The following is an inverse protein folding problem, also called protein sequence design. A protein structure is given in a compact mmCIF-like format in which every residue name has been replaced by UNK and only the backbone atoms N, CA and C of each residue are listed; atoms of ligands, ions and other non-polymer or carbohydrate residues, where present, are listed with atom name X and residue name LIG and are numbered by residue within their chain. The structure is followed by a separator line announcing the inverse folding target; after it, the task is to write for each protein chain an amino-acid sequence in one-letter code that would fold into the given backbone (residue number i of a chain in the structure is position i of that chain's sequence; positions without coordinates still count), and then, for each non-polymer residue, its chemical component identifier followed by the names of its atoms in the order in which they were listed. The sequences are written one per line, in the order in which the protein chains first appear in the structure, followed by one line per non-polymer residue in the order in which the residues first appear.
data_IF_950960160055
#
_entry.id   IF_950960160055
#
_cell.length_a   1.000
_cell.length_b   1.000
_cell.length_c   1.000
_cell.angle_alpha   90.00
_cell.angle_beta   90.00
_cell.angle_gamma   90.00
#
_symmetry.space_group_name_H-M   'P 1'
#
loop_
_entity.id
_entity.type
_entity.pdbx_description
1 polymer ?
#
# COMPACT_ATOMS: atom_id res chain seq x y z
N UNK A 1 -4.07 12.40 -31.00
CA UNK A 1 -5.35 11.31 -31.48
C UNK A 1 -5.94 10.96 -30.09
N UNK A 2 -7.04 10.16 -30.24
CA UNK A 2 -7.81 9.04 -28.97
C UNK A 2 -7.50 7.85 -29.64
N UNK A 3 -6.31 7.44 -28.12
CA UNK A 3 -6.97 5.56 -28.61
C UNK A 3 -7.41 4.91 -27.58
N UNK A 4 -7.86 4.12 -28.29
CA UNK A 4 -8.71 2.97 -27.32
C UNK A 4 -7.84 1.67 -26.48
N UNK A 5 -7.52 2.15 -25.43
CA UNK A 5 -6.58 1.09 -24.41
C UNK A 5 -7.67 0.21 -23.51
N UNK A 6 -7.51 -1.33 -23.81
CA UNK A 6 -7.63 -2.37 -22.98
C UNK A 6 -7.19 -2.63 -21.96
N UNK A 7 -7.00 -2.64 -20.72
CA UNK A 7 -5.82 -3.08 -19.84
C UNK A 7 -6.62 -3.54 -18.46
N UNK A 8 -6.05 -4.12 -17.72
CA UNK A 8 -6.62 -4.73 -16.10
C UNK A 8 -6.35 -3.44 -15.43
N UNK A 9 -7.29 -3.34 -14.39
CA UNK A 9 -6.98 -2.17 -13.31
C UNK A 9 -7.57 -2.64 -11.64
N UNK A 10 -6.92 -2.19 -11.06
CA UNK A 10 -6.80 -2.52 -8.86
C UNK A 10 -7.48 -0.98 -8.81
N UNK A 11 -9.35 -0.84 -8.84
CA UNK A 11 -9.71 0.29 -7.90
C UNK A 11 -8.86 0.96 -6.74
N UNK A 12 -8.92 1.93 -6.82
CA UNK A 12 -7.73 2.29 -6.01
C UNK A 12 -8.53 3.10 -4.62
N UNK A 13 -9.73 3.88 -5.52
CA UNK A 13 -10.15 5.22 -4.69
C UNK A 13 -10.70 5.37 -6.15
N UNK A 14 -12.59 5.88 -4.98
CA UNK A 14 -13.78 6.28 -6.05
C UNK A 14 -14.48 7.67 -5.36
N UNK A 15 -14.32 8.45 -5.68
CA UNK A 15 -15.72 9.25 -5.69
C UNK A 15 -16.56 9.80 -6.51
N UNK A 16 -17.71 10.38 -6.02
CA UNK A 16 -18.86 10.56 -6.20
C UNK A 16 -18.71 11.95 -7.17
N UNK A 17 -19.35 11.98 -8.55
CA UNK A 17 -18.99 13.06 -9.31
C UNK A 17 -20.29 13.41 -10.09
N UNK A 18 -20.89 14.26 -9.79
CA UNK A 18 -22.23 15.18 -9.99
C UNK A 18 -23.32 13.71 -9.64
N UNK A 19 -24.93 13.81 -10.15
CA UNK A 19 -25.71 12.79 -9.57
C UNK A 19 -25.45 11.32 -9.92
N UNK A 20 -25.02 11.12 -11.41
CA UNK A 20 -24.58 9.56 -11.60
C UNK A 20 -23.36 8.87 -12.07
N UNK A 21 -21.83 9.62 -11.96
CA UNK A 21 -20.83 9.97 -12.50
C UNK A 21 -20.03 9.44 -11.20
N UNK A 22 -18.91 8.92 -11.16
CA UNK A 22 -17.81 8.28 -10.56
C UNK A 22 -16.44 9.27 -11.07
N UNK A 23 -15.49 10.07 -10.61
CA UNK A 23 -14.08 9.87 -10.72
C UNK A 23 -13.37 8.51 -9.79
N UNK A 24 -12.64 7.67 -10.75
CA UNK A 24 -12.35 6.15 -9.48
C UNK A 24 -10.47 6.72 -10.44
N UNK A 25 -9.92 6.05 -9.41
CA UNK A 25 -8.26 5.96 -9.38
C UNK A 25 -8.23 4.52 -9.88
N UNK A 26 -7.42 4.34 -10.48
CA UNK A 26 -7.17 3.00 -10.89
C UNK A 26 -5.46 2.46 -11.12
N UNK A 27 -4.99 1.24 -10.32
CA UNK A 27 -3.16 0.82 -10.71
C UNK A 27 -3.91 -0.01 -12.15
N UNK A 28 -3.55 0.27 -12.76
CA UNK A 28 -3.32 -0.27 -14.23
C UNK A 28 -2.06 -1.08 -14.45
N UNK A 29 -1.98 -2.33 -14.74
CA UNK A 29 -0.88 -3.56 -15.37
C UNK A 29 -0.55 -2.99 -16.35
N UNK A 30 -0.63 -1.79 -17.37
CA UNK A 30 -0.08 -0.99 -18.32
C UNK A 30 0.49 0.32 -18.15
N UNK A 31 -0.36 0.95 -17.41
CA UNK A 31 -0.29 2.46 -17.51
C UNK A 31 0.23 2.85 -16.31
N UNK A 32 0.07 2.27 -15.12
CA UNK A 32 0.45 2.58 -13.79
C UNK A 32 -0.97 3.09 -13.05
N UNK A 33 -0.58 4.09 -12.32
CA UNK A 33 -1.86 4.76 -11.73
C UNK A 33 -2.88 6.05 -12.89
N UNK A 34 -3.69 5.43 -13.08
CA UNK A 34 -4.46 6.58 -13.75
C UNK A 34 -5.67 6.73 -13.18
N UNK A 35 -6.66 7.96 -14.13
CA UNK A 35 -8.07 8.77 -13.40
C UNK A 35 -8.72 8.18 -14.06
N UNK A 36 -10.02 7.92 -13.92
CA UNK A 36 -11.16 7.59 -15.07
C UNK A 36 -12.03 8.40 -14.62
N UNK A 37 -13.20 9.23 -15.60
CA UNK A 37 -14.50 9.71 -15.30
C UNK A 37 -15.62 8.16 -16.12
N UNK A 38 -16.54 7.92 -15.07
CA UNK A 38 -16.90 6.70 -15.08
C UNK A 38 -18.75 7.67 -14.80
N UNK A 39 -19.17 7.79 -16.59
CA UNK A 39 -20.71 7.84 -16.55
C UNK A 39 -21.49 7.45 -16.22
N UNK A 40 -22.96 8.00 -15.67
CA UNK A 40 -24.06 7.18 -15.35
C UNK A 40 -24.23 5.54 -14.55
N UNK A 41 -22.86 5.41 -14.06
CA UNK A 41 -22.70 4.00 -13.42
C UNK A 41 -23.89 4.10 -12.36
N UNK A 42 -24.41 4.93 -11.91
CA UNK A 42 -25.64 5.04 -10.37
C UNK A 42 -27.04 4.90 -11.23
N UNK A 43 -26.98 5.42 -12.40
CA UNK A 43 -28.07 4.68 -13.50
C UNK A 43 -29.09 3.26 -12.87
N UNK A 44 -29.94 2.97 -12.51
CA UNK A 44 -30.66 1.83 -12.39
C UNK A 44 -30.34 0.71 -13.28
N UNK A 45 -30.19 0.68 -14.34
CA UNK A 45 -29.22 0.08 -15.62
C UNK A 45 -28.61 -0.22 -15.78
N UNK A 46 -27.23 0.50 -15.02
CA UNK A 46 -26.13 0.61 -15.63
C UNK A 46 -25.15 -0.93 -15.77
N UNK A 47 -24.42 -0.73 -17.62
CA UNK A 47 -23.89 -2.62 -17.17
C UNK A 47 -22.81 -2.41 -16.51
N UNK A 48 -22.37 -1.61 -15.79
CA UNK A 48 -21.27 -0.85 -15.30
C UNK A 48 -21.17 -1.58 -13.54
N UNK A 49 -22.70 -1.72 -13.24
CA UNK A 49 -22.85 -1.77 -11.70
C UNK A 49 -21.96 -2.93 -11.19
N UNK A 50 -21.83 -3.00 -9.95
CA UNK A 50 -20.68 -3.72 -9.27
C UNK A 50 -18.93 -3.73 -9.74
N UNK A 51 -18.70 -3.24 -10.90
CA UNK A 51 -17.32 -2.96 -11.18
C UNK A 51 -17.54 -1.50 -10.81
N UNK A 52 -15.87 -0.94 -10.95
CA UNK A 52 -15.47 0.52 -9.82
C UNK A 52 -15.89 0.30 -8.73
N UNK A 53 -15.75 -0.60 -8.23
CA UNK A 53 -15.66 -0.82 -6.10
C UNK A 53 -14.38 -0.45 -5.69
N UNK A 54 -14.13 0.09 -4.80
CA UNK A 54 -12.20 -0.11 -4.07
C UNK A 54 -11.89 -1.43 -4.15
N UNK A 55 -10.78 -2.01 -4.64
CA UNK A 55 -9.88 -3.63 -4.21
C UNK A 55 -10.13 -3.94 -5.71
N UNK A 56 -11.33 -3.57 -6.20
CA UNK A 56 -11.70 -4.60 -7.11
C UNK A 56 -10.98 -5.04 -8.36
N UNK A 57 -10.23 -5.83 -8.73
CA UNK A 57 -9.73 -5.80 -10.18
C UNK A 57 -10.50 -6.17 -11.11
N UNK A 58 -10.52 -5.38 -12.25
CA UNK A 58 -11.87 -5.15 -13.28
C UNK A 58 -10.74 -5.00 -14.36
N UNK A 59 -11.39 -5.29 -15.54
CA UNK A 59 -11.10 -5.34 -16.75
C UNK A 59 -11.84 -3.85 -17.44
N UNK A 60 -11.18 -2.75 -18.17
CA UNK A 60 -11.67 -1.49 -18.31
C UNK A 60 -10.93 -0.75 -20.00
N UNK A 61 -11.94 -0.45 -20.28
CA UNK A 61 -11.90 -0.14 -21.76
C UNK A 61 -11.86 1.21 -21.73
N UNK A 62 -11.12 2.75 -22.77
CA UNK A 62 -10.95 4.00 -21.97
C UNK A 62 -10.43 4.88 -23.39
N UNK A 63 -11.09 5.50 -23.75
CA UNK A 63 -10.38 6.64 -24.70
C UNK A 63 -8.87 7.13 -24.12
N UNK A 64 -7.65 7.17 -24.42
CA UNK A 64 -6.51 7.58 -24.04
C UNK A 64 -6.52 9.02 -24.76
N UNK A 65 -6.59 10.05 -24.27
CA UNK A 65 -5.78 11.32 -25.31
C UNK A 65 -4.62 12.21 -24.91
N UNK A 66 -3.61 11.93 -25.08
CA UNK A 66 -2.66 13.09 -25.17
C UNK A 66 -2.58 13.93 -24.26
N UNK A 67 -1.91 14.52 -23.55
CA UNK A 67 -2.11 15.74 -22.33
C UNK A 67 -3.21 15.93 -21.46
N UNK A 68 -4.19 14.87 -21.51
CA UNK A 68 -5.22 14.84 -20.40
C UNK A 68 -4.20 14.12 -19.12
N UNK A 69 -5.28 14.49 -17.80
CA UNK A 69 -4.69 13.59 -16.56
C UNK A 69 -6.04 12.72 -15.96
N UNK A 70 -7.11 12.61 -17.09
CA UNK A 70 -8.41 12.29 -16.89
C UNK A 70 -8.69 11.29 -18.24
N UNK A 71 -9.18 10.67 -17.82
CA UNK A 71 -9.93 9.51 -19.19
C UNK A 71 -11.68 9.61 -19.15
N UNK A 72 -12.15 9.08 -20.04
CA UNK A 72 -13.14 8.73 -19.90
C UNK A 72 -13.65 7.13 -19.97
N UNK A 73 -13.91 6.80 -19.15
CA UNK A 73 -14.11 5.38 -19.44
C UNK A 73 -15.21 4.91 -20.52
N UNK A 74 -15.20 3.72 -21.41
CA UNK A 74 -16.05 3.20 -22.12
C UNK A 74 -16.53 1.71 -21.73
N UNK A 75 -16.23 1.18 -20.92
CA UNK A 75 -16.78 0.18 -20.68
C UNK A 75 -15.93 -0.51 -19.44
N UNK A 76 -16.47 -1.74 -19.07
CA UNK A 76 -15.63 -2.31 -17.84
C UNK A 76 -16.17 -3.50 -17.35
N UNK A 77 -15.38 -4.52 -17.14
CA UNK A 77 -16.09 -6.05 -16.40
C UNK A 77 -15.54 -6.54 -15.08
N UNK A 78 -15.84 -6.74 -14.26
CA UNK A 78 -15.20 -7.71 -12.82
C UNK A 78 -14.89 -8.56 -13.48
N UNK A 79 -13.26 -8.35 -12.85
CA UNK A 79 -12.73 -10.00 -13.11
C UNK A 79 -12.42 -10.87 -11.86
N UNK A 80 -12.49 -10.08 -11.08
CA UNK A 80 -12.45 -9.96 -9.73
C UNK A 80 -12.89 -9.14 -8.39
N UNK A 81 -13.89 -9.66 -7.95
CA UNK A 81 -14.87 -8.54 -6.51
C UNK A 81 -14.04 -9.00 -5.45
N UNK A 82 -12.88 -10.07 -5.04
CA UNK A 82 -12.69 -10.42 -3.93
C UNK A 82 -13.62 -10.73 -2.59
N UNK A 83 -14.56 -11.36 -3.04
CA UNK A 83 -15.89 -11.97 -2.33
C UNK A 83 -15.65 -12.00 -0.72
N UNK A 84 -14.39 -12.95 -0.35
CA UNK A 84 -14.43 -13.32 0.65
C UNK A 84 -13.46 -12.35 1.81
N UNK A 85 -12.75 -10.97 1.10
CA UNK A 85 -12.69 -10.15 1.63
C UNK A 85 -13.95 -9.23 1.85
N UNK A 86 -15.07 -9.11 0.97
CA UNK A 86 -16.42 -8.45 1.14
C UNK A 86 -16.92 -9.06 2.13
N UNK A 87 -16.74 -10.13 2.44
CA UNK A 87 -17.46 -11.06 3.59
C UNK A 87 -17.49 -10.20 5.39
N UNK A 88 -16.17 -9.94 5.26
CA UNK A 88 -15.35 -9.78 6.41
C UNK A 88 -14.91 -8.16 6.73
N UNK A 89 -15.82 -7.43 7.10
CA UNK A 89 -15.18 -5.93 7.21
C UNK A 89 -13.90 -5.28 7.89
N UNK A 90 -13.09 -6.36 8.72
CA UNK A 90 -11.85 -6.06 9.28
C UNK A 90 -11.05 -6.31 7.96
N UNK A 91 -11.01 -7.21 6.77
CA UNK A 91 -10.53 -7.48 5.30
C UNK A 91 -10.67 -6.16 4.36
N UNK A 92 -12.09 -5.76 4.72
CA UNK A 92 -12.62 -4.69 3.95
C UNK A 92 -11.46 -3.35 4.29
N UNK A 93 -11.48 -2.99 5.66
CA UNK A 93 -10.60 -2.18 6.30
C UNK A 93 -9.08 -2.41 5.36
N UNK A 94 -8.62 -3.55 5.83
CA UNK A 94 -6.91 -4.06 5.41
C UNK A 94 -6.84 -3.90 3.95
N UNK A 95 -7.78 -4.47 3.04
CA UNK A 95 -7.64 -4.23 1.49
C UNK A 95 -7.55 -2.55 1.10
N UNK A 96 -7.82 -2.17 1.91
CA UNK A 96 -7.82 -0.31 1.71
C UNK A 96 -6.70 -0.02 2.32
N UNK A 97 -6.13 -0.29 3.24
CA UNK A 97 -4.19 0.30 3.50
C UNK A 97 -4.06 0.48 2.75
N UNK A 98 -3.43 -0.51 1.95
CA UNK A 98 -2.82 -0.92 0.34
C UNK A 98 -3.22 0.03 -0.58
N UNK A 99 -4.59 0.31 -0.45
CA UNK A 99 -5.25 1.02 -2.14
C UNK A 99 -4.75 2.51 -1.71
N UNK A 100 -5.21 2.78 -0.58
CA UNK A 100 -4.83 4.39 -0.08
C UNK A 100 -3.02 4.39 -0.13
N UNK A 101 -2.14 3.73 0.49
CA UNK A 101 -1.35 4.05 0.10
C UNK A 101 -0.59 3.76 -1.36
N UNK A 102 -0.99 2.85 -2.42
CA UNK A 102 -0.53 3.03 -4.14
C UNK A 102 -1.40 4.66 -4.08
N UNK A 103 -2.73 5.16 -3.65
CA UNK A 103 -2.94 6.56 -4.62
C UNK A 103 -2.78 7.12 -3.78
N UNK A 104 -1.90 7.10 -2.78
CA UNK A 104 -0.92 8.41 -2.15
C UNK A 104 0.12 8.40 -2.91
N UNK A 105 1.19 7.54 -2.86
CA UNK A 105 2.53 7.62 -2.97
C UNK A 105 3.01 7.49 -4.60
N UNK A 106 2.12 6.17 -5.90
CA UNK A 106 2.50 6.43 -7.07
C UNK A 106 2.34 7.98 -8.09
N UNK A 107 3.25 7.92 -8.68
CA UNK A 107 3.11 8.96 -9.70
C UNK A 107 2.01 8.25 -10.83
N UNK A 108 1.48 9.27 -11.47
CA UNK A 108 0.42 9.64 -12.42
C UNK A 108 1.19 8.92 -13.80
N UNK A 109 0.73 7.84 -14.17
CA UNK A 109 0.70 6.96 -15.61
C UNK A 109 2.44 6.68 -15.71
N UNK A 110 3.11 6.51 -14.46
CA UNK A 110 4.22 5.37 -14.36
C UNK A 110 4.47 4.10 -14.03
N UNK A 111 4.59 3.34 -14.69
CA UNK A 111 4.26 1.50 -14.78
C UNK A 111 5.36 1.41 -13.69
N UNK A 112 4.44 0.43 -12.76
CA UNK A 112 5.06 -0.11 -11.59
C UNK A 112 4.66 -1.63 -11.33
N UNK A 113 5.35 -2.37 -12.09
CA UNK A 113 4.45 -3.75 -12.53
C UNK A 113 4.45 -4.39 -10.71
N UNK A 114 5.81 -3.76 -10.10
CA UNK A 114 5.78 -4.67 -8.82
C UNK A 114 4.55 -4.18 -7.75
N UNK A 115 4.12 -3.20 -7.88
CA UNK A 115 3.01 -2.43 -6.69
C UNK A 115 1.84 -3.39 -7.33
N UNK A 116 1.60 -3.50 -8.93
CA UNK A 116 0.26 -4.27 -9.34
C UNK A 116 0.65 -5.75 -9.07
N UNK A 117 1.49 -6.76 -8.83
CA UNK A 117 1.71 -7.54 -8.68
C UNK A 117 1.65 -8.00 -7.02
N UNK A 118 2.51 -6.92 -5.96
CA UNK A 118 2.49 -6.72 -5.01
C UNK A 118 0.51 -6.42 -4.17
N UNK A 119 -0.24 -5.86 -4.92
CA UNK A 119 -1.12 -6.02 -4.66
C UNK A 119 -2.04 -6.94 -4.88
N UNK A 120 -1.65 -7.38 -5.97
CA UNK A 120 -2.86 -8.97 -6.24
C UNK A 120 -2.28 -9.66 -5.26
N UNK A 121 -1.20 -9.71 -4.92
CA UNK A 121 -0.48 -11.06 -4.07
C UNK A 121 -1.14 -10.66 -2.53
N UNK A 122 -1.20 -9.30 -2.19
CA UNK A 122 -1.62 -9.07 -1.12
C UNK A 122 -3.35 -9.60 -0.72
N UNK A 123 -4.21 -8.97 -1.74
CA UNK A 123 -5.95 -9.28 -1.62
C UNK A 123 -6.05 -11.04 -1.90
N UNK A 124 -5.11 -11.73 -2.72
CA UNK A 124 -5.16 -12.91 -2.61
C UNK A 124 -4.97 -13.43 -1.50
N UNK A 125 -4.19 -13.35 -0.70
CA UNK A 125 -3.49 -13.84 0.66
C UNK A 125 -4.17 -13.34 1.54
N UNK A 126 -5.16 -12.33 1.42
CA UNK A 126 -5.79 -11.55 2.45
C UNK A 126 -7.26 -12.38 2.52
N UNK A 127 -7.91 -12.78 1.41
CA UNK A 127 -8.83 -14.00 1.07
C UNK A 127 -8.50 -15.13 2.24
N UNK A 128 -7.68 -15.72 1.91
CA UNK A 128 -6.96 -16.80 2.76
C UNK A 128 -7.17 -17.07 4.46
N UNK A 129 -6.67 -15.53 4.89
CA UNK A 129 -6.36 -15.61 6.10
C UNK A 129 -7.39 -15.64 6.92
N UNK A 130 -7.06 -15.89 8.11
CA UNK A 130 -7.74 -16.08 9.68
C UNK A 130 -7.17 -14.32 10.06
N UNK A 131 -8.53 -14.31 10.97
CA UNK A 131 -8.51 -12.65 11.65
C UNK A 131 -7.49 -12.40 12.64
N UNK A 132 -7.04 -13.31 13.21
CA UNK A 132 -5.45 -13.05 13.86
C UNK A 132 -4.36 -12.63 13.34
N UNK A 133 -4.77 -13.11 11.92
CA UNK A 133 -3.44 -13.10 10.73
C UNK A 133 -3.42 -11.93 9.88
N UNK A 134 -4.46 -11.11 10.43
CA UNK A 134 -4.53 -10.07 9.30
C UNK A 134 -4.09 -8.54 9.17
N UNK A 135 -3.26 -8.36 10.35
CA UNK A 135 -2.39 -6.84 10.85
C UNK A 135 -0.99 -7.72 10.48
N UNK A 136 -0.69 -8.71 10.48
CA UNK A 136 0.78 -9.05 9.88
C UNK A 136 1.04 -8.93 8.67
N UNK A 137 -0.05 -9.53 8.17
CA UNK A 137 -0.06 -9.94 6.70
C UNK A 137 -0.05 -8.13 6.11
N UNK A 138 -0.72 -7.32 6.15
CA UNK A 138 -1.11 -5.88 6.02
C UNK A 138 0.51 -5.20 6.17
N UNK A 139 1.14 -5.49 7.56
CA UNK A 139 2.08 -4.47 7.86
C UNK A 139 3.03 -5.30 7.14
N UNK A 140 3.28 -6.29 6.99
CA UNK A 140 4.46 -7.52 6.00
C UNK A 140 4.26 -6.76 4.63
N UNK A 141 3.40 -6.57 4.08
CA UNK A 141 2.85 -6.07 2.57
C UNK A 141 3.36 -4.64 2.48
N UNK A 142 2.98 -3.60 3.61
CA UNK A 142 2.81 -2.27 3.39
C UNK A 142 4.56 -1.84 3.02
N UNK A 143 5.32 -2.61 4.45
CA UNK A 143 7.10 -2.35 4.31
C UNK A 143 7.35 -3.00 3.00
N UNK A 144 6.58 -3.92 2.68
CA UNK A 144 7.31 -3.89 1.01
C UNK A 144 7.12 -3.20 -0.05
N UNK A 145 5.70 -2.18 0.34
CA UNK A 145 5.15 -1.35 -0.88
C UNK A 145 6.30 -0.45 -0.29
N UNK A 146 7.07 0.18 0.68
CA UNK A 146 8.00 0.59 0.83
C UNK A 146 9.56 0.93 0.25
N UNK A 147 9.42 -0.38 0.17
CA UNK A 147 10.44 -0.52 -0.36
C UNK A 147 10.77 -0.11 -1.76
N UNK A 148 9.16 -0.69 -2.84
CA UNK A 148 9.08 0.24 -3.99
C UNK A 148 9.08 1.53 -4.28
N UNK A 149 8.65 2.00 -3.27
CA UNK A 149 8.49 3.61 -3.31
C UNK A 149 9.88 4.18 -2.95
N UNK A 150 10.66 3.16 -2.57
CA UNK A 150 12.55 3.82 -2.44
C UNK A 150 12.72 4.27 -0.92
N UNK A 151 11.62 4.05 -0.27
CA UNK A 151 12.09 4.09 1.43
C UNK A 151 12.01 2.87 2.47
N UNK A 152 13.70 2.94 2.83
CA UNK A 152 13.87 1.83 3.45
C UNK A 152 14.90 2.15 4.64
N UNK A 153 14.50 1.36 5.96
CA UNK A 153 15.21 2.05 6.97
C UNK A 153 16.71 1.10 7.14
N UNK A 154 17.80 2.25 7.68
CA UNK A 154 18.98 1.68 7.72
C UNK A 154 19.28 0.89 9.22
N UNK A 155 19.29 -0.58 8.80
CA UNK A 155 18.86 -1.45 10.07
C UNK A 155 20.52 -2.38 10.37
N UNK A 156 21.40 -1.84 9.44
CA UNK A 156 23.09 -2.74 9.58
C UNK A 156 23.73 -1.87 10.75
N UNK A 157 24.20 -0.98 10.44
CA UNK A 157 24.98 -0.24 11.69
C UNK A 157 24.51 0.92 11.86
N UNK A 158 24.92 1.74 11.96
CA UNK A 158 24.58 3.23 12.97
C UNK A 158 24.68 4.10 11.87
N UNK A 159 23.17 4.64 11.40
CA UNK A 159 23.12 5.34 9.97
C UNK A 159 23.87 6.49 10.05
N UNK A 160 24.71 6.89 11.02
CA UNK A 160 25.05 8.71 11.19
C UNK A 160 26.88 8.04 10.97
N UNK A 161 27.47 7.15 11.44
CA UNK A 161 28.44 7.01 11.28
C UNK A 161 28.98 5.52 10.83
N UNK A 162 28.31 4.49 10.60
CA UNK A 162 28.47 3.25 10.14
C UNK A 162 28.98 2.50 11.49
N UNK A 163 28.98 2.73 12.78
CA UNK A 163 29.35 2.54 13.79
C UNK A 163 28.69 1.26 14.21
N UNK A 164 29.35 -0.04 15.33
CA UNK A 164 28.52 -0.63 15.22
C UNK A 164 27.23 -0.19 15.90
N UNK A 165 25.86 -1.42 16.04
CA UNK A 165 24.47 -1.04 16.76
C UNK A 165 24.41 -2.27 17.44
N UNK A 166 23.62 -2.31 18.56
CA UNK A 166 22.99 -3.63 19.13
C UNK A 166 24.53 -4.68 19.97
N UNK A 167 25.38 -4.57 20.69
CA UNK A 167 25.80 -5.46 21.27
C UNK A 167 25.98 -5.62 22.60
N UNK A 168 25.18 -6.70 22.71
CA UNK A 168 24.93 -7.68 24.15
C UNK A 168 23.64 -8.10 24.00
N UNK A 169 22.86 -8.44 23.44
CA UNK A 169 21.40 -8.76 23.32
C UNK A 169 20.38 -8.05 23.93
N UNK A 170 20.82 -6.57 24.13
CA UNK A 170 19.72 -5.21 24.18
C UNK A 170 19.28 -5.18 23.57
N UNK A 171 17.52 -4.00 23.46
CA UNK A 171 17.35 -3.69 22.80
C UNK A 171 18.18 -2.89 21.59
N UNK A 172 17.84 -2.28 20.78
CA UNK A 172 18.28 -2.03 19.92
C UNK A 172 17.58 -0.35 19.65
N UNK A 173 18.59 0.73 19.76
CA UNK A 173 17.74 2.05 19.39
C UNK A 173 17.98 2.43 17.94
N UNK A 174 16.90 2.79 17.87
CA UNK A 174 16.06 3.14 16.68
C UNK A 174 15.72 4.26 16.27
N UNK A 175 16.21 5.46 15.40
CA UNK A 175 15.57 6.63 15.26
C UNK A 175 14.94 6.70 13.90
N UNK A 176 13.36 7.35 14.13
CA UNK A 176 12.92 7.48 13.55
C UNK A 176 13.58 9.05 12.39
N UNK A 177 13.82 9.57 12.96
CA UNK A 177 13.87 11.11 12.56
C UNK A 177 15.39 10.82 11.36
N UNK A 178 16.23 9.87 11.54
CA UNK A 178 17.85 9.74 11.25
C UNK A 178 17.13 7.81 10.08
N UNK A 179 16.25 7.83 10.29
CA UNK A 179 15.59 6.52 9.29
C UNK A 179 16.54 5.35 9.27
N UNK A 180 16.69 5.01 11.15
CA UNK A 180 17.42 3.83 11.19
C UNK A 180 18.06 3.50 12.38
N UNK A 181 19.00 2.50 12.40
CA UNK A 181 19.91 2.02 13.77
C UNK A 181 20.37 2.74 13.79
N UNK A 182 20.70 3.29 15.34
CA UNK A 182 21.48 4.50 15.81
C UNK A 182 22.72 3.68 17.06
N UNK A 183 23.62 3.96 16.97
CA UNK A 183 24.65 3.99 18.23
C UNK A 183 24.42 4.91 19.29
N UNK A 184 24.45 4.42 20.42
CA UNK A 184 24.47 5.45 22.06
C UNK A 184 24.93 6.86 21.58
N UNK A 185 26.23 7.24 21.12
CA UNK A 185 26.74 8.34 20.76
C UNK A 185 25.80 9.48 19.69
N UNK A 186 24.55 8.99 18.80
CA UNK A 186 23.67 9.40 17.96
C UNK A 186 22.32 9.06 18.13
N UNK A 187 22.10 9.01 19.44
CA UNK A 187 20.71 9.03 19.69
C UNK A 187 20.05 10.10 20.08
N UNK A 188 18.44 10.32 19.24
CA UNK A 188 18.38 11.47 19.81
C UNK A 188 16.51 11.43 20.56
N UNK A 189 15.99 12.35 19.93
CA UNK A 189 14.33 12.38 20.51
C UNK A 189 13.24 11.47 20.03
N UNK A 190 13.93 11.04 19.21
CA UNK A 190 12.95 10.44 18.07
C UNK A 190 13.07 8.58 18.31
N UNK A 191 14.61 8.16 19.35
CA UNK A 191 14.46 7.28 19.04
C UNK A 191 13.59 6.06 19.95
N UNK A 192 13.28 5.19 19.70
CA UNK A 192 12.48 3.71 19.90
C UNK A 192 13.33 2.58 19.89
N UNK A 193 13.20 2.01 21.15
CA UNK A 193 13.85 0.55 21.27
C UNK A 193 13.19 -0.40 20.87
N UNK A 194 13.67 -1.01 19.72
CA UNK A 194 13.45 -2.46 18.77
C UNK A 194 14.27 -3.53 19.23
N UNK A 195 13.39 -4.92 19.76
CA UNK A 195 14.20 -6.24 20.39
C UNK A 195 14.80 -6.42 18.67
N UNK A 196 16.26 -6.91 18.80
CA UNK A 196 17.14 -7.48 17.86
C UNK A 196 16.46 -8.82 16.64
N UNK A 197 15.46 -9.29 16.83
CA UNK A 197 14.17 -9.81 16.39
C UNK A 197 13.65 -8.98 15.55
N UNK A 198 12.92 -7.96 15.69
CA UNK A 198 12.49 -6.80 15.21
C UNK A 198 12.97 -6.71 14.11
N UNK A 199 14.66 -6.16 14.50
CA UNK A 199 15.55 -5.36 13.55
C UNK A 199 15.89 -6.72 12.46
N UNK A 200 15.67 -8.12 12.97
CA UNK A 200 15.92 -9.16 11.85
C UNK A 200 15.20 -9.72 10.78
N UNK A 201 13.87 -9.07 11.12
CA UNK A 201 12.57 -9.41 11.07
C UNK A 201 12.79 -8.49 9.58
N UNK A 202 12.73 -7.07 10.40
CA UNK A 202 12.36 -5.65 8.98
C UNK A 202 13.93 -6.37 7.67
N UNK A 203 14.78 -6.29 7.96
CA UNK A 203 15.99 -7.39 7.43
C UNK A 203 15.96 -7.98 6.28
N UNK A 204 15.10 -9.13 6.65
CA UNK A 204 14.50 -10.19 6.32
C UNK A 204 13.49 -9.62 4.78
N UNK A 205 12.28 -9.06 5.49
CA UNK A 205 11.16 -8.53 4.59
C UNK A 205 11.71 -7.34 3.46
N UNK A 206 12.89 -6.20 4.22
CA UNK A 206 13.45 -5.90 2.95
C UNK A 206 14.43 -6.23 2.25
N UNK A 207 15.46 -7.58 2.28
CA UNK A 207 15.92 -7.82 2.11
C UNK A 207 15.57 -9.27 0.68
N UNK A 208 14.40 -9.77 1.29
CA UNK A 208 13.57 -10.72 0.37
C UNK A 208 13.01 -10.89 -0.06
N UNK A 209 11.98 -10.41 0.47
CA UNK A 209 10.39 -9.35 0.62
C UNK A 209 9.53 -10.58 1.03
N UNK A 210 10.25 -11.55 2.15
CA UNK A 210 9.72 -12.29 3.05
C UNK A 210 10.13 -12.12 4.45
N UNK A 211 9.06 -12.53 5.33
CA UNK A 211 9.38 -12.48 6.96
C UNK A 211 7.59 -12.77 7.50
N UNK A 212 7.76 -13.80 8.27
CA UNK A 212 6.18 -13.80 8.95
C UNK A 212 6.82 -12.77 10.45
N UNK A 213 5.69 -11.91 10.52
CA UNK A 213 5.94 -10.72 11.69
C UNK A 213 5.10 -11.76 13.06
N UNK A 214 6.08 -12.23 13.61
CA UNK A 214 5.54 -12.79 15.19
C UNK A 214 4.52 -11.30 15.62
N UNK A 215 3.71 -11.18 17.18
CA UNK A 215 3.05 -10.69 17.70
C UNK A 215 3.76 -9.30 18.02
N UNK A 216 5.01 -9.59 19.36
CA UNK A 216 5.92 -8.96 19.80
C UNK A 216 6.68 -7.87 18.78
N UNK A 217 7.08 -8.66 17.88
CA UNK A 217 7.64 -8.25 16.45
C UNK A 217 6.90 -6.79 15.84
N UNK A 218 5.53 -7.32 15.67
CA UNK A 218 4.35 -6.77 14.96
C UNK A 218 4.32 -5.55 15.71
N UNK A 219 3.65 -5.52 17.20
CA UNK A 219 3.59 -4.14 17.98
C UNK A 219 4.75 -3.07 18.14
N UNK A 220 5.93 -3.58 17.95
CA UNK A 220 7.36 -2.84 18.11
C UNK A 220 7.68 -2.07 16.40
N UNK A 221 6.86 -2.61 15.72
CA UNK A 221 6.78 -2.35 13.84
C UNK A 221 5.64 -1.33 14.07
N UNK A 222 4.46 -1.79 14.30
CA UNK A 222 3.47 -1.07 14.71
C UNK A 222 3.70 0.96 15.23
N UNK A 223 4.62 0.44 16.14
CA UNK A 223 4.80 1.52 17.34
C UNK A 223 5.97 2.81 16.09
N UNK A 224 6.59 2.25 15.35
CA UNK A 224 6.92 3.10 14.72
C UNK A 224 7.04 3.59 13.18
N UNK A 225 5.99 2.91 12.61
CA UNK A 225 5.18 2.72 11.43
C UNK A 225 4.97 3.77 10.94
N UNK A 226 4.21 4.78 11.46
CA UNK A 226 3.16 5.99 11.12
C UNK A 226 4.13 7.45 11.11
N UNK A 227 4.91 7.36 12.16
CA UNK A 227 6.14 8.38 12.78
C UNK A 227 6.84 8.16 11.14
N UNK A 228 7.49 7.17 10.98
CA UNK A 228 8.63 6.40 10.15
C UNK A 228 7.87 7.07 8.83
N UNK A 229 6.55 6.67 8.48
CA UNK A 229 6.08 6.99 7.21
C UNK A 229 5.64 8.92 7.25
N UNK A 230 5.51 9.02 8.43
CA UNK A 230 5.14 10.54 8.07
C UNK A 230 6.05 11.13 8.01
N UNK A 231 7.42 11.02 8.29
CA UNK A 231 8.97 11.48 8.34
C UNK A 231 9.47 11.24 6.69
N UNK A 232 9.37 9.96 6.26
CA UNK A 232 10.15 9.79 4.85
C UNK A 232 9.28 9.44 3.59
N UNK A 233 8.07 9.55 3.79
CA UNK A 233 7.05 9.27 3.08
C UNK A 233 6.31 10.75 3.07
N UNK A 234 7.04 12.23 3.18
CA UNK A 234 6.55 13.59 2.82
C UNK A 234 5.19 13.91 3.51
N UNK A 235 5.11 13.73 4.40
CA UNK A 235 3.63 13.49 5.80
C UNK A 235 2.83 12.60 5.15
N UNK A 236 3.37 11.47 4.48
CA UNK A 236 2.08 10.74 4.26
C UNK A 236 1.36 10.02 5.92
N UNK A 237 0.10 9.77 5.77
CA UNK A 237 -1.00 9.51 6.54
C UNK A 237 -1.92 8.55 6.33
N UNK A 238 -2.26 7.21 6.52
CA UNK A 238 -3.20 6.56 5.93
C UNK A 238 -4.48 6.63 6.95
N UNK A 239 -5.68 6.62 6.35
CA UNK A 239 -6.89 6.82 7.78
C UNK A 239 -7.25 5.72 7.47
N UNK A 240 -7.65 4.29 6.27
CA UNK A 240 -7.71 3.02 6.41
C UNK A 240 -6.36 2.43 7.70
N UNK A 241 -5.23 2.60 7.73
CA UNK A 241 -4.57 1.86 8.64
C UNK A 241 -5.16 2.15 10.27
N UNK A 242 -5.76 3.44 10.68
CA UNK A 242 -6.39 3.47 12.14
C UNK A 242 -7.77 2.86 12.62
N UNK A 243 -8.19 2.31 11.15
CA UNK A 243 -9.60 1.09 11.36
C UNK A 243 -8.42 -0.57 11.38
N UNK A 244 -7.44 -0.61 11.53
CA UNK A 244 -6.84 -1.78 11.17
C UNK A 244 -6.56 -2.74 13.20
N UNK A 245 -6.80 -1.79 14.15
CA UNK A 245 -6.67 -1.61 15.66
C UNK A 245 -7.98 -2.60 16.13
#
# INVERSE_FOLDING_TARGET
MANIIKCRGFILKTFPFKESSLIVSVLSDRLGKIKLMVKGVRRPRSRICGAMEPFNLDEIIFHKREFKEMYNLSDAAVIDSFDDIRKDPRKVNAALVLCEFYEKTLPAEEMDGQAFCLLLVFLKKLCSVNESTIRSVVISHLLRAFSGAGVMPHLKDCVRCNGAVGGNNRKVDFSVASGGVVCSKHHDDTVMLLSPRTINILKSIYAMGKGDIDRDSLDEIESILTDYMYVHLGNLNLNSLKHLK
#
